data_IF_116910461294
#
_entry.id   IF_116910461294
#
_cell.length_a   1.000
_cell.length_b   1.000
_cell.length_c   1.000
_cell.angle_alpha   90.00
_cell.angle_beta   90.00
_cell.angle_gamma   90.00
#
_symmetry.space_group_name_H-M   'P 1'
#
loop_
_entity.id
_entity.type
_entity.pdbx_description
1 polymer ?
#
# COMPACT_ATOMS: atom_id res chain seq x y z
N UNK A 1 -11.09 -9.39 7.25
CA UNK A 1 -11.48 -7.63 8.11
C UNK A 1 -12.09 -6.70 7.03
N UNK A 2 -12.50 -5.48 7.93
CA UNK A 2 -12.75 -4.26 6.76
C UNK A 2 -11.88 -3.13 6.40
N UNK A 3 -11.05 -2.54 6.10
CA UNK A 3 -10.11 -1.83 6.36
C UNK A 3 -10.44 -0.38 5.41
N UNK A 4 -11.18 0.65 5.92
CA UNK A 4 -11.45 1.92 5.20
C UNK A 4 -10.30 3.23 5.74
N UNK A 5 -10.53 3.64 4.61
CA UNK A 5 -10.32 5.82 5.57
C UNK A 5 -11.30 6.54 4.71
N UNK A 6 -11.33 7.78 5.56
CA UNK A 6 -12.71 8.75 4.86
C UNK A 6 -12.67 8.90 3.31
N UNK A 7 -11.46 8.85 2.48
CA UNK A 7 -12.02 8.92 1.10
C UNK A 7 -11.26 7.56 0.21
N UNK A 8 -11.18 6.31 1.20
CA UNK A 8 -10.63 5.27 0.54
C UNK A 8 -9.31 5.60 -0.32
N UNK A 9 -8.48 6.61 -0.44
CA UNK A 9 -7.49 6.65 -1.62
C UNK A 9 -6.35 6.43 -0.71
N UNK A 10 -6.00 6.74 0.21
CA UNK A 10 -4.30 6.95 0.84
C UNK A 10 -4.17 6.03 2.08
N UNK A 11 -4.67 6.51 3.37
CA UNK A 11 -4.44 5.75 4.48
C UNK A 11 -4.71 4.26 4.19
N UNK A 12 -6.29 4.11 4.16
CA UNK A 12 -6.24 2.67 3.65
C UNK A 12 -5.50 1.63 2.28
N UNK A 13 -5.47 2.31 1.45
CA UNK A 13 -4.55 1.72 0.62
C UNK A 13 -2.92 1.79 1.18
N UNK A 14 -2.58 2.26 1.96
CA UNK A 14 -1.10 2.72 2.32
C UNK A 14 -0.88 1.02 3.01
N UNK A 15 -2.03 1.16 4.23
CA UNK A 15 -2.10 -0.24 4.97
C UNK A 15 -1.76 -1.54 4.61
N UNK A 16 -2.85 -1.57 3.09
CA UNK A 16 -3.04 -2.52 2.39
C UNK A 16 -1.71 -3.08 1.71
N UNK A 17 -0.99 -2.45 0.95
CA UNK A 17 0.22 -2.21 0.64
C UNK A 17 1.35 -2.78 1.13
N UNK A 18 1.33 -2.54 2.63
CA UNK A 18 2.23 -2.59 3.55
C UNK A 18 1.89 -4.00 4.18
N UNK A 19 0.73 -4.75 4.13
CA UNK A 19 0.03 -6.41 4.56
C UNK A 19 0.38 -7.07 3.72
N UNK A 20 0.35 -6.53 2.29
CA UNK A 20 1.07 -7.59 1.13
C UNK A 20 1.89 -7.44 1.17
N UNK A 21 2.99 -6.36 0.60
CA UNK A 21 4.56 -6.62 1.04
C UNK A 21 4.97 -7.52 2.23
N UNK A 22 4.13 -7.64 3.43
CA UNK A 22 4.98 -8.47 4.56
C UNK A 22 4.27 -9.62 4.46
N UNK A 23 3.27 -9.99 4.24
CA UNK A 23 2.70 -11.54 4.27
C UNK A 23 3.14 -11.93 2.44
N UNK A 24 2.88 -11.39 1.97
CA UNK A 24 3.65 -11.79 0.62
C UNK A 24 5.09 -12.07 0.33
N UNK A 25 6.05 -11.04 0.85
CA UNK A 25 7.29 -11.13 0.35
C UNK A 25 7.67 -10.24 -0.83
N UNK A 26 6.35 -9.28 -1.17
CA UNK A 26 6.01 -8.69 -2.29
C UNK A 26 6.89 -7.42 -2.28
N UNK A 27 7.52 -7.05 -3.45
CA UNK A 27 7.84 -5.72 -3.70
C UNK A 27 6.85 -4.80 -3.24
N UNK A 28 7.28 -3.13 -3.56
CA UNK A 28 6.32 -2.53 -3.02
C UNK A 28 5.06 -2.25 -4.26
N UNK A 29 6.39 -1.84 -5.37
CA UNK A 29 5.72 -1.92 -6.89
C UNK A 29 4.42 -2.95 -7.08
N UNK A 30 4.95 -4.10 -6.95
CA UNK A 30 4.49 -5.38 -7.02
C UNK A 30 3.21 -5.27 -6.22
N UNK A 31 2.96 -4.71 -5.13
CA UNK A 31 1.99 -4.42 -4.13
C UNK A 31 0.87 -3.04 -4.50
N UNK A 32 1.46 -2.33 -4.66
CA UNK A 32 0.94 -1.18 -5.06
C UNK A 32 0.53 -1.05 -6.87
N UNK A 33 1.11 -1.58 -7.43
CA UNK A 33 0.13 -2.26 -9.01
C UNK A 33 -0.42 -3.12 -8.68
N UNK A 34 -0.90 -3.81 -8.38
CA UNK A 34 -1.88 -5.19 -7.82
C UNK A 34 -3.03 -4.16 -7.45
N UNK A 35 -2.89 -3.29 -5.64
CA UNK A 35 -3.65 -2.72 -5.47
C UNK A 35 -4.39 -1.72 -6.26
N UNK A 36 -3.62 -1.16 -7.49
CA UNK A 36 -4.08 0.11 -8.39
C UNK A 36 -5.00 -0.67 -9.67
N UNK A 37 -4.75 -1.90 -9.80
CA UNK A 37 -5.72 -2.68 -10.57
C UNK A 37 -6.88 -3.07 -10.44
N UNK A 38 -7.02 -3.44 -8.90
CA UNK A 38 -8.48 -3.59 -8.07
C UNK A 38 -9.20 -2.13 -7.61
N UNK A 39 -8.37 -1.16 -7.68
CA UNK A 39 -8.80 -0.17 -7.36
C UNK A 39 -7.94 1.13 -7.80
N UNK A 40 -8.62 1.51 -8.86
CA UNK A 40 -7.84 2.70 -9.76
C UNK A 40 -7.98 4.03 -8.65
N UNK A 41 -8.60 4.18 -7.96
CA UNK A 41 -8.54 5.48 -7.71
C UNK A 41 -7.20 5.65 -6.27
N UNK A 42 -6.51 4.58 -5.92
CA UNK A 42 -5.86 5.01 -4.50
C UNK A 42 -4.70 5.87 -4.99
N UNK A 43 -4.31 6.58 -4.18
CA UNK A 43 -2.94 7.24 -4.20
C UNK A 43 -2.72 8.18 -2.81
N UNK A 44 -2.03 7.08 -2.57
CA UNK A 44 -0.89 7.39 -1.17
C UNK A 44 0.03 8.13 -1.00
N UNK A 45 0.18 9.26 -0.38
CA UNK A 45 0.84 10.42 -0.01
C UNK A 45 2.20 10.30 -0.54
N UNK A 46 2.82 11.23 -0.47
CA UNK A 46 4.44 11.09 -0.69
C UNK A 46 5.40 10.25 0.25
N UNK A 47 4.87 11.07 2.02
CA UNK A 47 5.24 10.63 2.94
C UNK A 47 4.74 9.20 3.57
N UNK A 48 3.62 8.39 3.05
CA UNK A 48 2.95 7.23 3.29
C UNK A 48 3.76 5.93 1.95
N UNK A 49 4.54 6.79 1.18
CA UNK A 49 5.28 6.13 -0.21
C UNK A 49 6.53 5.94 0.51
N UNK A 50 6.91 6.94 0.73
CA UNK A 50 8.69 7.08 1.60
C UNK A 50 8.59 5.87 2.90
N UNK A 51 7.36 5.97 3.68
CA UNK A 51 7.46 5.00 4.89
C UNK A 51 7.45 3.50 4.41
N UNK A 52 6.42 3.31 2.77
CA UNK A 52 6.17 1.79 2.41
C UNK A 52 8.13 2.13 1.76
N UNK A 53 8.96 2.46 0.92
CA UNK A 53 9.94 2.30 0.69
C UNK A 53 11.28 1.63 1.94
N UNK A 54 11.13 2.90 2.86
CA UNK A 54 11.78 2.28 4.25
C UNK A 54 11.32 0.67 4.67
N UNK A 55 9.91 0.77 4.68
CA UNK A 55 9.63 -0.71 4.98
C UNK A 55 10.36 -2.30 4.24
N UNK A 56 10.15 -1.29 3.04
CA UNK A 56 11.02 -2.83 1.94
C UNK A 56 12.16 -3.14 1.69
N UNK A 57 13.17 -1.84 3.32
CA UNK A 57 14.39 -2.33 2.92
C UNK A 57 14.27 -3.11 4.09
N UNK A 58 13.58 -3.02 4.95
CA UNK A 58 13.83 -3.79 6.14
C UNK A 58 13.19 -5.67 6.10
N UNK A 59 12.40 -5.80 4.96
CA UNK A 59 12.24 -7.15 5.05
C UNK A 59 12.61 -7.79 3.81
#
# INVERSE_FOLDING_TARGET
FYIHCKAGKSRSATVVIAYLMKSEHWSLNKAYSYLKDLRPNISPNLGFMSALLEMEAEI
#
